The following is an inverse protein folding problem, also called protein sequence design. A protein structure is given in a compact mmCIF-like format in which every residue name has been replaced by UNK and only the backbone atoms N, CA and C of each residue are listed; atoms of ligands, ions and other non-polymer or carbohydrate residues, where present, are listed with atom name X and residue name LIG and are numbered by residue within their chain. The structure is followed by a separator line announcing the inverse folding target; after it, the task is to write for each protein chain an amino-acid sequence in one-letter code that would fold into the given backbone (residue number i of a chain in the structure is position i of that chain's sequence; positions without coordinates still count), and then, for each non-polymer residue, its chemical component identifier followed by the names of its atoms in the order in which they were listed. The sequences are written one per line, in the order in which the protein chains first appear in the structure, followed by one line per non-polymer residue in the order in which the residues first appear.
data_IF_010715175751
#
_entry.id   IF_010715175751
#
_cell.length_a   1.000
_cell.length_b   1.000
_cell.length_c   1.000
_cell.angle_alpha   90.00
_cell.angle_beta   90.00
_cell.angle_gamma   90.00
#
_symmetry.space_group_name_H-M   'P 1'
#
loop_
_entity.id
_entity.type
_entity.pdbx_description
1 polymer ?
#
# COMPACT_ATOMS: atom_id res chain seq x y z
N UNK A 1 -5.55 14.73 -10.47
CA UNK A 1 -7.16 16.13 -10.18
C UNK A 1 -6.77 17.01 -11.19
N UNK A 2 -6.08 16.74 -12.53
CA UNK A 2 -5.86 17.69 -13.39
C UNK A 2 -7.10 18.46 -14.19
N UNK A 3 -8.00 17.74 -14.46
CA UNK A 3 -9.51 18.87 -14.62
C UNK A 3 -9.71 19.77 -14.07
N UNK A 4 -9.86 20.03 -12.44
CA UNK A 4 -9.98 20.71 -11.46
C UNK A 4 -8.50 21.92 -11.25
N UNK A 5 -7.35 21.26 -11.16
CA UNK A 5 -6.73 22.93 -11.57
C UNK A 5 -6.76 23.05 -12.90
N UNK A 6 -6.62 22.58 -14.42
CA UNK A 6 -7.22 23.39 -15.59
C UNK A 6 -8.13 24.28 -15.40
N UNK A 7 -9.70 24.05 -14.86
CA UNK A 7 -10.63 24.90 -14.05
C UNK A 7 -10.01 25.89 -13.45
N UNK A 8 -9.22 25.72 -12.41
CA UNK A 8 -8.72 26.48 -11.65
C UNK A 8 -8.24 27.35 -11.85
N UNK A 9 -7.56 27.55 -13.43
CA UNK A 9 -6.77 28.44 -14.08
C UNK A 9 -7.48 29.94 -14.52
N UNK A 10 -8.73 29.25 -14.67
CA UNK A 10 -9.87 30.07 -14.97
C UNK A 10 -10.95 30.87 -14.49
N UNK A 11 -11.27 29.81 -13.18
CA UNK A 11 -12.14 30.63 -12.40
C UNK A 11 -10.90 29.85 -10.63
N UNK A 12 -11.85 30.62 -9.59
CA UNK A 12 -11.29 30.37 -8.45
C UNK A 12 -11.19 28.90 -7.91
N UNK A 13 -10.53 28.53 -7.47
CA UNK A 13 -9.63 26.70 -6.93
C UNK A 13 -11.33 26.86 -6.49
N UNK A 14 -11.99 27.27 -5.13
CA UNK A 14 -12.98 26.80 -4.62
C UNK A 14 -14.51 26.51 -4.80
N UNK A 15 -14.66 27.27 -6.51
CA UNK A 15 -15.51 26.89 -7.13
C UNK A 15 -15.19 26.10 -8.08
N UNK A 16 -14.07 25.69 -8.74
CA UNK A 16 -13.38 24.78 -9.48
C UNK A 16 -13.56 23.37 -8.85
N UNK A 17 -13.23 22.82 -7.39
CA UNK A 17 -13.46 22.23 -6.59
C UNK A 17 -14.97 21.83 -6.20
N UNK A 18 -16.13 22.88 -5.62
CA UNK A 18 -17.19 23.00 -5.79
C UNK A 18 -18.04 22.11 -6.87
N UNK A 19 -17.93 23.06 -8.38
CA UNK A 19 -18.15 22.23 -9.28
C UNK A 19 -18.20 20.83 -9.86
N UNK A 20 -17.04 20.42 -9.77
CA UNK A 20 -15.87 19.19 -10.00
C UNK A 20 -16.41 18.09 -8.53
N UNK A 21 -17.19 18.44 -7.30
CA UNK A 21 -17.53 17.70 -6.44
C UNK A 21 -16.19 17.24 -5.52
N UNK A 22 -15.03 18.03 -5.78
CA UNK A 22 -13.62 17.82 -5.29
C UNK A 22 -13.64 18.30 -4.28
N UNK A 23 -13.09 17.44 -3.04
CA UNK A 23 -12.52 17.89 -1.53
C UNK A 23 -11.38 18.89 -2.05
N UNK A 24 -11.49 20.37 -1.37
CA UNK A 24 -10.60 21.56 -1.40
C UNK A 24 -9.50 21.20 -0.57
N UNK A 25 -8.89 20.33 0.50
CA UNK A 25 -8.19 19.54 0.84
C UNK A 25 -7.82 18.90 -0.05
N UNK A 26 -8.55 18.02 -0.41
CA UNK A 26 -8.02 17.02 -1.56
C UNK A 26 -6.95 17.49 -2.31
N UNK A 27 -7.41 18.79 -3.29
CA UNK A 27 -6.73 19.47 -4.12
C UNK A 27 -5.35 19.99 -3.71
N UNK A 28 -5.62 20.84 -2.89
CA UNK A 28 -4.35 21.53 -2.28
C UNK A 28 -3.19 20.19 -1.35
N UNK A 29 -3.82 19.18 -1.35
CA UNK A 29 -2.53 18.32 -0.68
C UNK A 29 -2.30 17.50 -2.43
N UNK A 30 -2.55 17.22 -3.34
CA UNK A 30 -2.55 16.84 -4.79
C UNK A 30 -1.72 17.68 -5.22
N UNK A 31 -1.93 19.48 -5.63
CA UNK A 31 -1.02 19.91 -5.92
C UNK A 31 0.38 20.48 -5.15
N UNK A 32 0.32 20.44 -4.10
CA UNK A 32 1.78 20.29 -3.42
C UNK A 32 2.84 19.46 -3.44
N UNK A 33 2.14 17.78 -3.64
CA UNK A 33 2.82 16.90 -4.03
C UNK A 33 3.25 16.59 -5.53
N UNK A 34 2.57 17.35 -5.99
CA UNK A 34 3.56 17.95 -7.42
C UNK A 34 4.16 18.57 -8.05
N UNK A 35 4.61 20.04 -7.10
CA UNK A 35 5.16 20.57 -6.83
C UNK A 35 6.69 20.49 -5.97
N UNK A 36 6.23 19.12 -5.32
CA UNK A 36 7.60 18.67 -4.53
C UNK A 36 8.03 17.78 -5.21
N UNK A 37 10.02 17.87 -5.50
CA UNK A 37 10.09 16.22 -5.77
C UNK A 37 10.06 15.29 -4.83
N UNK A 38 9.04 13.69 -5.34
CA UNK A 38 8.98 12.88 -4.56
C UNK A 38 10.10 12.73 -4.06
N UNK A 39 9.84 13.01 -2.63
CA UNK A 39 10.26 12.35 -1.31
C UNK A 39 9.49 11.12 -1.06
N UNK A 40 10.91 9.95 -1.60
CA UNK A 40 10.36 8.69 -1.17
C UNK A 40 10.42 8.31 0.02
N UNK A 41 8.82 9.11 0.21
CA UNK A 41 8.56 8.40 1.91
C UNK A 41 8.38 7.22 1.63
N UNK A 42 9.14 6.37 1.61
CA UNK A 42 9.60 4.38 1.75
C UNK A 42 9.53 4.65 3.16
N UNK A 43 8.54 4.46 4.21
CA UNK A 43 8.37 4.26 5.58
C UNK A 43 9.59 3.05 5.58
N UNK A 44 10.07 3.26 6.82
CA UNK A 44 11.31 2.50 7.30
C UNK A 44 10.41 0.54 7.29
N UNK A 45 11.20 -0.29 7.13
CA UNK A 45 10.73 -1.55 7.55
C UNK A 45 10.24 -1.77 8.94
N UNK A 46 9.32 -1.75 9.12
CA UNK A 46 9.13 -2.35 10.73
C UNK A 46 9.94 -3.36 11.10
N UNK A 47 10.83 -3.42 12.30
CA UNK A 47 12.00 -3.87 12.43
C UNK A 47 11.47 -5.37 12.80
N UNK A 48 10.31 -5.86 12.86
CA UNK A 48 9.71 -7.19 12.76
C UNK A 48 9.39 -7.88 11.27
N UNK A 49 10.01 -6.85 10.26
CA UNK A 49 9.65 -7.54 8.99
C UNK A 49 10.65 -8.41 8.72
N UNK A 50 9.97 -9.26 7.83
CA UNK A 50 10.49 -10.47 7.48
C UNK A 50 11.70 -9.94 6.43
N UNK A 51 13.16 -10.64 6.35
CA UNK A 51 14.05 -10.27 5.42
C UNK A 51 13.45 -11.35 4.06
N UNK A 52 14.02 -10.63 2.93
CA UNK A 52 14.08 -11.34 1.43
C UNK A 52 13.87 -12.65 1.48
N UNK A 53 15.27 -13.08 2.82
CA UNK A 53 15.15 -14.69 2.50
C UNK A 53 14.14 -15.48 3.38
N UNK A 54 13.76 -14.58 5.06
CA UNK A 54 12.39 -14.99 4.91
C UNK A 54 11.75 -15.59 4.15
N UNK A 55 11.28 -14.35 3.87
CA UNK A 55 9.96 -13.99 2.88
C UNK A 55 9.43 -15.46 2.04
N UNK A 56 10.65 -15.81 1.03
CA UNK A 56 10.88 -16.72 -0.33
C UNK A 56 10.52 -18.04 0.61
N UNK A 57 11.57 -18.39 2.28
CA UNK A 57 11.46 -19.45 2.54
C UNK A 57 9.97 -19.98 2.67
N UNK A 58 9.25 -19.19 3.26
CA UNK A 58 7.50 -19.32 3.78
C UNK A 58 7.02 -19.37 2.68
N UNK A 59 7.45 -18.26 1.35
CA UNK A 59 6.71 -18.54 0.10
C UNK A 59 6.70 -19.96 -0.39
N UNK A 60 8.15 -20.27 -0.26
CA UNK A 60 8.45 -22.18 -0.91
C UNK A 60 7.92 -23.18 -0.20
N UNK A 61 7.34 -22.88 1.27
CA UNK A 61 6.65 -23.56 1.99
C UNK A 61 5.07 -23.94 1.81
N UNK A 62 4.78 -22.70 1.89
CA UNK A 62 3.24 -22.16 1.59
C UNK A 62 2.85 -22.88 -0.15
N UNK A 63 3.66 -23.23 -1.14
CA UNK A 63 3.43 -23.84 -2.32
C UNK A 63 3.72 -25.05 -2.07
N UNK A 64 3.91 -26.18 -1.30
CA UNK A 64 4.20 -27.42 -0.97
C UNK A 64 2.82 -27.91 -1.19
N UNK A 65 2.65 -28.92 -1.49
CA UNK A 65 1.24 -29.50 -1.97
C UNK A 65 0.56 -29.81 -1.16
N UNK A 66 0.93 -30.28 0.03
CA UNK A 66 0.52 -30.08 1.66
C UNK A 66 -0.34 -29.20 2.04
N UNK A 67 -0.31 -28.25 1.47
CA UNK A 67 -0.33 -26.74 2.56
C UNK A 67 -1.14 -25.55 1.13
N UNK A 68 -1.09 -25.79 -0.32
CA UNK A 68 -1.67 -24.97 -1.10
C UNK A 68 -2.60 -25.09 -0.56
N UNK A 69 -3.52 -25.47 -0.27
CA UNK A 69 -5.30 -26.11 0.08
C UNK A 69 -5.97 -25.55 1.56
N UNK A 70 -4.61 -25.45 2.09
CA UNK A 70 -4.96 -25.38 3.55
C UNK A 70 -5.30 -23.89 3.71
N UNK A 71 -6.02 -23.38 4.83
CA UNK A 71 -6.54 -22.02 5.55
C UNK A 71 -5.60 -22.00 6.11
N UNK A 72 -4.88 -20.10 6.56
CA UNK A 72 -3.80 -20.00 6.69
C UNK A 72 -3.42 -19.97 8.41
N UNK A 73 -4.88 -20.56 8.95
CA UNK A 73 -4.13 -20.87 10.64
C UNK A 73 -4.62 -22.27 10.56
N UNK A 74 -4.97 -23.37 10.29
CA UNK A 74 -4.50 -24.85 9.62
C UNK A 74 -3.09 -24.85 9.53
N UNK A 75 -2.47 -24.04 8.68
CA UNK A 75 -1.16 -24.33 7.96
C UNK A 75 0.09 -24.31 9.13
N UNK A 76 -0.29 -22.74 10.06
CA UNK A 76 0.28 -22.65 10.95
C UNK A 76 0.21 -23.49 12.39
N UNK A 77 -0.70 -24.20 12.63
CA UNK A 77 -0.60 -25.11 13.81
C UNK A 77 -0.02 -26.52 13.01
N UNK A 78 -0.08 -26.99 11.64
CA UNK A 78 0.06 -27.91 11.55
C UNK A 78 1.94 -27.71 11.18
N UNK A 79 2.58 -26.55 10.84
CA UNK A 79 3.92 -26.44 10.81
C UNK A 79 4.39 -26.51 12.42
N UNK A 80 3.59 -26.00 13.53
CA UNK A 80 3.84 -26.09 14.87
C UNK A 80 3.87 -27.29 15.17
N UNK A 81 3.14 -28.02 14.76
CA UNK A 81 2.62 -29.96 15.25
C UNK A 81 4.38 -30.73 14.76
N UNK A 82 4.70 -30.21 13.42
CA UNK A 82 5.63 -30.78 12.86
C UNK A 82 7.07 -29.99 13.16
N UNK A 83 7.08 -29.12 14.35
CA UNK A 83 8.26 -28.51 15.12
C UNK A 83 9.09 -27.95 14.00
N UNK A 84 8.54 -27.33 13.09
CA UNK A 84 8.77 -26.04 11.93
C UNK A 84 8.45 -24.66 12.68
N UNK A 85 9.49 -24.11 12.73
CA UNK A 85 9.61 -22.72 12.96
C UNK A 85 10.46 -21.66 12.07
N UNK A 86 9.70 -20.81 11.13
CA UNK A 86 10.12 -20.28 10.05
C UNK A 86 10.25 -18.70 10.92
#
# INVERSE_FOLDING_TARGET
MKITESLAQEINVRQACAALTVSSAGFYRWRSRQKSVPRENRRPAPPLALSKEEERTILVILHDERLVDMAPPEIYRKLLDEGIYL
#
